data_IF_328555671129
#
_entry.id   IF_328555671129
#
_cell.length_a   1.000
_cell.length_b   1.000
_cell.length_c   1.000
_cell.angle_alpha   90.00
_cell.angle_beta   90.00
_cell.angle_gamma   90.00
#
_symmetry.space_group_name_H-M   'P 1'
#
loop_
_entity.id
_entity.type
_entity.pdbx_description
1 polymer ?
#
# COMPACT_ATOMS: atom_id res chain seq x y z
N UNK A 1 -10.49 2.37 -0.78
CA UNK A 1 -9.49 1.91 -0.06
C UNK A 1 -8.89 3.12 0.63
N UNK A 2 -8.87 4.23 0.25
CA UNK A 2 -8.32 5.43 0.68
C UNK A 2 -8.56 5.29 2.26
N UNK A 3 -9.74 5.21 2.95
CA UNK A 3 -10.33 5.62 4.36
C UNK A 3 -9.74 4.43 5.13
N UNK A 4 -9.51 3.04 4.27
CA UNK A 4 -8.49 1.95 5.88
C UNK A 4 -7.30 2.47 6.07
N UNK A 5 -6.84 3.00 4.69
CA UNK A 5 -5.25 3.61 4.95
C UNK A 5 -5.03 4.43 6.11
N UNK A 6 -5.71 5.78 5.85
CA UNK A 6 -5.89 6.61 6.78
C UNK A 6 -6.12 6.04 8.52
N UNK A 7 -7.38 5.16 8.56
CA UNK A 7 -7.44 4.32 9.81
C UNK A 7 -6.23 3.71 10.57
N UNK A 8 -5.56 2.78 9.23
CA UNK A 8 -3.88 2.57 9.85
C UNK A 8 -3.19 3.82 10.40
N UNK A 9 -3.07 4.42 9.96
CA UNK A 9 -1.75 5.39 10.57
C UNK A 9 -2.53 6.23 11.57
N UNK A 10 -3.64 6.23 11.99
CA UNK A 10 -4.00 7.00 13.20
C UNK A 10 -4.33 5.61 14.25
N UNK A 11 -4.47 4.92 14.12
CA UNK A 11 -4.28 3.34 14.95
C UNK A 11 -2.59 3.50 15.48
N UNK A 12 -1.64 3.56 14.29
CA UNK A 12 -0.87 3.57 14.77
C UNK A 12 -0.21 4.31 15.77
N UNK A 13 -0.31 5.69 15.69
CA UNK A 13 -0.03 7.04 15.95
C UNK A 13 -0.62 7.21 17.31
N UNK A 14 -1.88 6.56 17.68
CA UNK A 14 -2.32 6.65 19.09
C UNK A 14 -2.65 5.66 19.85
N UNK A 15 -2.31 4.28 19.28
CA UNK A 15 -1.87 2.99 20.06
C UNK A 15 -3.40 2.79 20.30
N UNK A 16 -4.41 3.16 19.17
CA UNK A 16 -5.64 2.90 19.50
C UNK A 16 -6.05 1.32 19.42
N UNK A 17 -7.02 0.87 20.60
CA UNK A 17 -7.57 -0.63 20.63
C UNK A 17 -8.12 -1.07 19.68
N UNK A 18 -8.18 -2.12 19.08
CA UNK A 18 -9.00 -2.82 17.96
C UNK A 18 -10.43 -2.41 18.15
N UNK A 19 -11.06 -2.87 19.66
CA UNK A 19 -12.55 -2.48 19.83
C UNK A 19 -12.84 -1.33 19.72
N UNK A 20 -12.12 -0.48 20.08
CA UNK A 20 -12.76 1.19 20.10
C UNK A 20 -12.81 1.64 18.00
N UNK A 21 -12.07 1.51 16.95
CA UNK A 21 -12.00 1.12 16.14
C UNK A 21 -13.66 0.06 15.26
N UNK A 22 -13.28 -0.95 16.08
CA UNK A 22 -14.41 -1.93 15.43
C UNK A 22 -15.74 -1.48 16.10
N UNK A 23 -16.08 -0.91 17.42
CA UNK A 23 -16.83 -0.59 17.71
C UNK A 23 -17.86 0.85 16.84
N UNK A 24 -16.97 1.74 16.53
CA UNK A 24 -16.84 2.99 15.64
C UNK A 24 -17.67 2.28 14.30
N UNK A 25 -17.09 1.46 13.56
CA UNK A 25 -17.41 0.78 12.47
C UNK A 25 -18.80 0.09 12.44
N UNK A 26 -19.14 -0.64 13.68
CA UNK A 26 -20.35 -1.34 13.95
C UNK A 26 -21.28 -0.38 14.15
N UNK A 27 -20.95 0.82 14.59
CA UNK A 27 -22.15 1.84 14.76
C UNK A 27 -22.63 2.74 13.29
N UNK A 28 -21.41 2.68 12.43
CA UNK A 28 -21.36 3.75 11.29
C UNK A 28 -22.28 2.65 10.50
N UNK A 29 -21.93 1.36 10.63
CA UNK A 29 -22.88 0.42 9.62
C UNK A 29 -24.19 0.39 10.01
N UNK A 30 -24.80 0.20 11.40
CA UNK A 30 -26.00 0.65 11.86
C UNK A 30 -26.91 1.81 11.15
N UNK A 31 -26.35 3.07 11.37
CA UNK A 31 -26.72 4.13 11.20
C UNK A 31 -26.66 4.10 9.76
N UNK A 32 -25.90 3.44 8.73
CA UNK A 32 -26.02 3.55 7.35
C UNK A 32 -27.43 2.81 6.79
N UNK A 33 -27.05 1.73 7.44
CA UNK A 33 -28.64 0.95 6.88
C UNK A 33 -29.85 1.64 7.66
N UNK A 34 -30.14 1.99 8.56
CA UNK A 34 -30.63 3.02 9.45
C UNK A 34 -31.47 3.85 8.19
N UNK A 35 -30.58 4.45 7.71
CA UNK A 35 -30.37 5.43 6.12
C UNK A 35 -30.81 5.15 5.44
N UNK A 36 -30.99 3.92 4.95
CA UNK A 36 -31.12 2.89 3.78
C UNK A 36 -29.77 3.04 2.82
N UNK A 37 -28.44 3.70 3.14
CA UNK A 37 -27.37 3.38 3.08
C UNK A 37 -27.17 2.34 1.97
N UNK A 38 -26.83 2.34 0.38
CA UNK A 38 -26.83 1.22 -0.36
C UNK A 38 -24.68 1.27 -0.47
N UNK A 39 -24.42 2.28 0.30
CA UNK A 39 -22.78 1.80 0.51
C UNK A 39 -22.31 1.96 1.61
N UNK A 40 -21.86 0.96 2.31
CA UNK A 40 -21.18 0.86 3.18
C UNK A 40 -19.35 0.83 3.33
N UNK A 41 -18.66 1.23 3.80
CA UNK A 41 -17.45 1.25 4.22
C UNK A 41 -16.97 0.38 5.06
N UNK A 42 -16.69 -0.63 4.81
CA UNK A 42 -15.74 -1.90 5.72
C UNK A 42 -14.92 -1.55 6.53
N UNK A 43 -14.46 -2.19 7.66
CA UNK A 43 -13.04 -1.55 7.92
C UNK A 43 -12.33 -2.92 7.89
N UNK A 44 -11.01 -3.06 7.50
CA UNK A 44 -10.16 -3.80 7.39
C UNK A 44 -8.70 -3.63 8.06
N UNK A 45 -8.73 -4.62 9.40
CA UNK A 45 -7.36 -4.43 10.08
C UNK A 45 -6.36 -4.29 9.41
N UNK A 46 -5.58 -3.65 8.75
CA UNK A 46 -4.39 -3.95 7.85
C UNK A 46 -3.25 -4.62 8.45
N UNK A 47 -2.84 -4.36 9.86
CA UNK A 47 -2.16 -5.29 10.55
C UNK A 47 -1.97 -6.76 10.59
N UNK A 48 -3.81 -7.31 10.72
CA UNK A 48 -4.12 -8.57 10.41
C UNK A 48 -4.12 -9.22 9.24
N UNK A 49 -4.35 -8.63 7.92
CA UNK A 49 -4.71 -8.83 6.59
C UNK A 49 -3.12 -8.80 5.94
N UNK A 50 -2.26 -7.82 6.01
CA UNK A 50 -1.30 -7.48 5.48
C UNK A 50 -0.14 -8.03 5.65
N UNK A 51 1.13 -8.09 5.40
CA UNK A 51 2.72 -8.10 5.71
C UNK A 51 3.05 -7.40 5.52
N UNK A 52 3.54 -6.50 6.20
CA UNK A 52 4.30 -5.03 6.33
C UNK A 52 3.07 -4.00 6.06
N UNK A 53 2.36 -3.65 6.70
CA UNK A 53 0.95 -2.99 5.98
C UNK A 53 1.20 -1.32 5.43
N UNK A 54 2.07 -1.25 6.40
CA UNK A 54 2.68 0.53 5.88
C UNK A 54 3.17 -0.14 4.15
N UNK A 55 3.54 -0.52 4.05
CA UNK A 55 4.59 -1.16 2.73
C UNK A 55 3.23 -1.12 1.40
N UNK A 56 2.36 -2.03 2.15
CA UNK A 56 1.56 -1.99 0.95
C UNK A 56 0.19 -0.55 1.11
N UNK A 57 0.08 -0.22 2.31
CA UNK A 57 -0.56 1.16 2.31
C UNK A 57 0.21 2.23 1.23
N UNK A 58 1.69 1.92 0.90
CA UNK A 58 2.57 3.23 0.22
C UNK A 58 1.86 2.67 -1.34
N UNK A 59 1.64 1.53 -1.48
CA UNK A 59 1.67 0.73 -2.96
C UNK A 59 0.21 1.56 -3.56
N UNK A 60 -0.59 0.95 -2.16
CA UNK A 60 -1.73 1.70 -2.88
C UNK A 60 -2.62 2.93 -3.04
N UNK A 61 -1.50 3.77 -2.52
CA UNK A 61 -1.31 5.49 -2.17
C UNK A 61 -0.98 5.56 -4.16
N UNK A 62 -0.02 5.04 -4.04
CA UNK A 62 0.51 4.94 -5.31
C UNK A 62 -0.55 4.67 -6.70
N UNK A 63 -1.03 3.69 -6.13
CA UNK A 63 -2.26 3.04 -6.91
C UNK A 63 -3.41 4.61 -7.16
N UNK A 64 -3.51 4.90 -6.23
CA UNK A 64 -5.00 5.80 -6.08
C UNK A 64 -4.44 6.74 -6.43
N UNK A 65 -3.10 7.38 -7.02
CA UNK A 65 -2.55 8.61 -7.27
C UNK A 65 -1.58 8.50 -8.87
N UNK A 66 -1.67 7.43 -9.06
CA UNK A 66 -1.10 7.31 -10.38
C UNK A 66 -1.39 8.14 -11.24
N UNK A 67 -2.47 8.54 -11.68
CA UNK A 67 -2.94 9.72 -13.01
C UNK A 67 -2.19 11.11 -12.86
N UNK A 68 -2.16 11.32 -11.35
CA UNK A 68 -1.84 12.53 -10.82
C UNK A 68 -0.16 12.85 -11.22
N UNK A 69 0.36 11.74 -10.67
CA UNK A 69 2.03 10.54 -10.75
C UNK A 69 2.48 11.22 -12.64
N UNK A 70 1.01 10.36 -13.52
CA UNK A 70 1.70 10.63 -14.95
C UNK A 70 1.63 11.62 -14.98
N UNK A 71 0.78 13.12 -15.07
CA UNK A 71 0.83 14.12 -15.49
C UNK A 71 1.78 14.59 -15.24
N UNK A 72 2.22 14.76 -13.77
CA UNK A 72 3.36 15.39 -13.59
C UNK A 72 4.88 15.12 -14.09
N UNK A 73 5.13 13.56 -14.29
CA UNK A 73 5.62 13.12 -15.01
C UNK A 73 6.21 13.33 -16.76
N UNK A 74 5.20 13.73 -17.25
CA UNK A 74 4.96 13.67 -18.54
C UNK A 74 5.13 15.38 -18.86
N UNK A 75 4.61 16.51 -18.16
CA UNK A 75 5.16 17.86 -18.01
C UNK A 75 6.35 17.91 -18.27
N UNK A 76 6.51 18.68 -19.20
CA UNK A 76 7.97 19.32 -19.10
C UNK A 76 8.18 20.21 -18.33
N UNK A 77 9.18 20.57 -17.57
CA UNK A 77 9.46 21.59 -16.33
C UNK A 77 8.78 21.39 -15.34
N UNK A 78 7.86 20.53 -14.92
CA UNK A 78 7.27 20.41 -14.05
C UNK A 78 8.03 20.01 -12.49
N UNK A 79 7.95 21.35 -11.39
CA UNK A 79 8.78 21.22 -9.95
C UNK A 79 8.92 19.74 -9.64
N UNK A 80 7.74 19.52 -9.58
CA UNK A 80 7.69 18.04 -8.96
C UNK A 80 8.68 16.22 -9.77
N UNK A 81 8.93 17.26 -10.76
CA UNK A 81 8.99 16.03 -11.84
C UNK A 81 10.04 15.03 -11.20
N UNK A 82 11.02 15.67 -10.77
CA UNK A 82 12.24 14.35 -10.41
C UNK A 82 11.96 13.67 -8.58
N UNK A 83 11.05 15.21 -7.99
CA UNK A 83 10.36 13.99 -7.17
C UNK A 83 9.49 12.63 -7.33
N UNK A 84 8.34 12.75 -8.07
CA UNK A 84 7.28 12.19 -8.40
C UNK A 84 8.23 10.65 -8.86
N UNK A 85 9.54 11.06 -9.96
CA UNK A 85 9.79 9.53 -10.52
C UNK A 85 10.73 8.98 -9.54
N UNK A 86 11.36 9.52 -8.20
CA UNK A 86 11.59 9.06 -7.36
C UNK A 86 10.87 8.19 -6.06
N UNK A 87 9.46 8.64 -6.43
CA UNK A 87 8.83 8.18 -6.01
C UNK A 87 8.23 6.71 -6.34
N UNK A 88 8.16 6.90 -8.04
CA UNK A 88 7.51 5.79 -8.37
C UNK A 88 8.84 4.64 -8.69
N UNK A 89 10.25 5.14 -8.40
CA UNK A 89 11.45 4.07 -8.11
C UNK A 89 11.10 3.29 -7.33
N UNK A 90 10.48 3.77 -5.84
CA UNK A 90 10.39 4.00 -4.23
C UNK A 90 9.24 2.24 -4.66
N UNK A 91 7.85 3.03 -5.33
CA UNK A 91 7.32 1.81 -5.53
C UNK A 91 7.47 0.65 -5.98
N UNK A 92 8.12 0.70 -7.18
CA UNK A 92 8.40 -0.40 -7.67
C UNK A 92 9.34 -1.18 -7.16
N UNK A 93 10.26 -0.31 -6.16
CA UNK A 93 11.04 -1.62 -5.25
C UNK A 93 10.26 -2.06 -4.42
N UNK A 94 9.79 -1.38 -3.90
CA UNK A 94 8.58 -2.06 -2.47
C UNK A 94 8.11 -3.21 -3.37
N UNK A 95 7.66 -2.96 -4.20
CA UNK A 95 6.61 -4.41 -5.38
C UNK A 95 7.74 -5.86 -4.92
N UNK A 96 9.11 -4.76 -5.90
CA UNK A 96 9.68 -6.18 -5.94
C UNK A 96 9.78 -7.03 -4.72
N UNK A 97 10.37 -6.05 -3.69
CA UNK A 97 10.68 -6.84 -2.63
C UNK A 97 9.78 -7.50 -1.68
N UNK A 98 8.52 -7.14 -1.95
CA UNK A 98 7.42 -7.56 -1.20
C UNK A 98 7.02 -8.81 -1.65
N UNK A 99 6.78 -8.50 -3.32
CA UNK A 99 6.57 -9.55 -4.18
C UNK A 99 7.40 -10.92 -4.23
N UNK A 100 9.04 -10.69 -3.73
CA UNK A 100 10.35 -11.94 -3.54
C UNK A 100 9.72 -12.89 -2.04
N UNK A 101 9.50 -11.74 -1.16
CA UNK A 101 9.54 -12.58 0.20
C UNK A 101 8.11 -12.80 0.74
N UNK A 102 7.00 -12.53 0.30
CA UNK A 102 5.54 -13.17 0.40
C UNK A 102 4.92 -14.12 -0.57
N UNK A 103 5.31 -13.77 -2.07
CA UNK A 103 4.76 -14.08 -2.83
C UNK A 103 5.10 -14.78 -4.14
N UNK A 104 6.53 -15.59 -3.97
CA UNK A 104 7.44 -16.36 -4.42
C UNK A 104 7.44 -17.73 -3.75
N UNK A 105 8.21 -18.62 -4.49
CA UNK A 105 8.20 -20.03 -4.50
C UNK A 105 6.88 -20.46 -2.90
N UNK A 106 7.17 -21.18 -2.01
CA UNK A 106 6.62 -21.75 -1.33
C UNK A 106 5.98 -20.88 -0.30
N UNK A 107 6.68 -19.60 -0.41
CA UNK A 107 5.72 -18.63 0.11
C UNK A 107 4.51 -17.93 -0.03
N UNK A 108 4.25 -18.34 -1.73
CA UNK A 108 3.00 -18.28 -2.45
C UNK A 108 1.67 -18.66 -1.67
N UNK A 109 2.20 -20.09 -1.48
CA UNK A 109 0.99 -21.06 -1.42
C UNK A 109 0.81 -20.51 0.39
N UNK A 110 1.13 -19.90 1.21
CA UNK A 110 1.06 -19.76 2.59
C UNK A 110 -0.40 -18.60 2.69
N UNK A 111 -1.74 -19.35 3.27
CA UNK A 111 -2.69 -18.92 3.40
C UNK A 111 -2.65 -17.10 4.00
N UNK A 112 -1.85 -17.08 4.95
CA UNK A 112 -0.82 -16.27 5.53
C UNK A 112 -0.55 -14.97 4.49
N UNK A 113 -0.33 -15.38 3.42
CA UNK A 113 0.31 -14.80 2.37
C UNK A 113 -0.85 -14.09 1.27
N UNK A 114 -1.73 -14.72 1.32
CA UNK A 114 -2.37 -14.39 0.44
C UNK A 114 -3.46 -13.47 -0.12
N UNK A 115 -3.44 -12.62 1.19
CA UNK A 115 -4.40 -10.87 0.74
C UNK A 115 -3.21 -10.04 0.55
N UNK A 116 -2.26 -10.34 0.96
CA UNK A 116 -0.57 -9.20 0.69
C UNK A 116 -0.56 -9.53 -1.04
N UNK A 117 -0.38 -10.92 -1.20
CA UNK A 117 0.01 -11.46 -2.51
C UNK A 117 -1.07 -11.11 -3.63
N UNK A 118 -2.11 -10.78 -3.06
CA UNK A 118 -3.92 -10.21 -3.80
C UNK A 118 -3.60 -8.79 -4.16
N UNK A 119 -3.51 -8.13 -3.43
CA UNK A 119 -2.73 -6.73 -3.21
C UNK A 119 -1.70 -6.20 -3.96
N UNK A 120 -0.32 -7.20 -4.14
CA UNK A 120 0.72 -7.25 -4.95
C UNK A 120 0.62 -7.08 -6.48
N UNK A 121 -0.62 -8.42 -6.75
CA UNK A 121 -0.90 -8.45 -7.82
C UNK A 121 -1.71 -7.44 -8.53
N UNK A 122 -2.84 -6.66 -7.40
CA UNK A 122 -3.60 -5.49 -8.09
C UNK A 122 -2.40 -4.48 -8.62
N UNK A 123 -1.51 -4.33 -7.35
CA UNK A 123 -0.52 -3.12 -8.01
C UNK A 123 -0.15 -3.05 -9.04
N UNK A 124 0.73 -4.74 -9.34
CA UNK A 124 0.90 -5.43 -10.97
C UNK A 124 0.01 -4.86 -12.30
N UNK A 125 -0.91 -5.37 -12.15
CA UNK A 125 -2.02 -5.21 -12.64
C UNK A 125 -2.40 -3.69 -13.26
N UNK A 126 -2.45 -2.86 -12.24
CA UNK A 126 -2.81 -1.52 -12.67
C UNK A 126 -1.35 -1.02 -13.59
N UNK A 127 -1.46 -0.99 -14.46
CA UNK A 127 -0.06 -0.64 -15.16
C UNK A 127 0.65 1.03 -14.74
N UNK A 128 2.03 0.43 -14.30
CA UNK A 128 3.04 1.52 -13.56
C UNK A 128 3.19 2.21 -14.98
N UNK A 129 3.01 3.31 -15.30
CA UNK A 129 4.16 4.18 -16.83
C UNK A 129 4.99 3.09 -16.68
N UNK A 130 5.43 2.63 -17.86
CA UNK A 130 6.87 2.09 -18.13
C UNK A 130 8.33 2.90 -17.84
N UNK A 131 8.70 3.38 -16.32
CA UNK A 131 9.82 3.70 -15.48
C UNK A 131 10.04 2.76 -16.53
N UNK A 132 11.29 2.42 -17.09
CA UNK A 132 12.67 1.10 -17.29
C UNK A 132 13.22 1.63 -16.11
N UNK A 133 12.58 0.68 -14.95
CA UNK A 133 13.23 0.25 -13.68
C UNK A 133 14.67 -0.83 -14.39
N UNK A 134 15.84 -0.32 -14.99
CA UNK A 134 16.72 -1.29 -14.94
C UNK A 134 17.14 -2.66 -13.89
N UNK A 135 16.76 -3.91 -14.57
CA UNK A 135 17.30 -4.94 -13.89
C UNK A 135 17.87 -4.99 -12.93
N UNK A 136 17.97 -4.27 -11.71
CA UNK A 136 18.56 -4.64 -10.41
C UNK A 136 18.28 -5.52 -9.41
N UNK A 137 18.99 -6.75 -8.62
CA UNK A 137 18.34 -7.50 -8.34
C UNK A 137 17.76 -7.51 -7.27
N UNK A 138 16.27 -8.03 -7.10
CA UNK A 138 15.44 -7.73 -6.41
C UNK A 138 15.73 -7.77 -4.63
N UNK A 139 16.66 -8.66 -4.44
CA UNK A 139 17.52 -9.22 -3.27
C UNK A 139 18.04 -8.33 -2.90
N UNK A 140 19.06 -7.59 -3.89
CA UNK A 140 20.24 -5.92 -3.29
C UNK A 140 19.02 -5.01 -2.94
N UNK A 141 17.78 -4.11 -3.70
CA UNK A 141 17.10 -3.48 -3.74
C UNK A 141 16.45 -3.49 -1.99
N UNK A 142 16.27 -5.08 -1.48
CA UNK A 142 15.13 -5.13 -0.51
C UNK A 142 16.11 -5.02 0.35
N UNK A 143 17.83 -5.10 0.67
CA UNK A 143 18.34 -5.39 1.95
C UNK A 143 18.74 -3.78 2.02
N UNK A 144 19.11 -2.53 1.24
CA UNK A 144 18.89 -1.59 0.78
C UNK A 144 17.81 -0.65 1.46
N UNK A 145 16.20 -1.05 1.13
CA UNK A 145 15.42 -0.92 1.78
C UNK A 145 15.21 -0.71 3.28
N UNK A 146 15.52 -1.54 3.62
CA UNK A 146 15.59 -2.30 4.78
C UNK A 146 16.35 -1.64 6.07
N UNK A 147 17.43 -1.05 5.48
CA UNK A 147 18.66 -0.35 6.14
C UNK A 147 17.99 0.97 5.91
N UNK A 148 17.80 1.72 5.13
CA UNK A 148 16.48 3.10 4.92
C UNK A 148 16.29 3.45 6.07
N UNK A 149 15.16 2.56 5.87
CA UNK A 149 13.94 2.61 7.46
C UNK A 149 14.87 2.40 8.98
N UNK A 150 15.56 1.70 9.12
CA UNK A 150 16.39 1.48 10.68
C UNK A 150 17.31 2.86 11.10
N UNK A 151 17.29 3.57 9.88
CA UNK A 151 17.99 5.14 10.19
C UNK A 151 17.57 5.96 10.04
N UNK A 152 16.15 5.99 10.25
CA UNK A 152 15.16 7.28 10.80
C UNK A 152 14.32 6.75 11.86
N UNK A 153 14.85 5.78 12.89
CA UNK A 153 14.30 5.70 14.03
C UNK A 153 15.29 5.79 15.09
#
# INVERSE_FOLDING_TARGET
MILNNWVYYLIEQHNIPDHVIDNIFNQTKITALLRDKKKICSYNPYNKLFKEPEKIIELNNFVSNTHIIRDILVETGHPNKDSCQKYVEECVQIYKCMNEKYCSGNNKALMDNENTCSQLDNFRKNKVPKISVEDTNPAYTCWKMDKFRISQK
#
